data_IF_647527196265
#
_entry.id   IF_647527196265
#
_cell.length_a   1.000
_cell.length_b   1.000
_cell.length_c   1.000
_cell.angle_alpha   90.00
_cell.angle_beta   90.00
_cell.angle_gamma   90.00
#
_symmetry.space_group_name_H-M   'P 1'
#
loop_
_entity.id
_entity.type
_entity.pdbx_description
1 polymer ?
#
# COMPACT_ATOMS: atom_id res chain seq x y z
N UNK A 1 23.36 -32.15 15.88
CA UNK A 1 22.51 -31.79 15.58
C UNK A 1 20.90 -31.00 16.33
N UNK A 2 21.05 -29.55 15.64
CA UNK A 2 20.61 -28.83 15.87
C UNK A 2 18.96 -29.05 16.09
N UNK A 3 17.85 -29.56 15.88
CA UNK A 3 16.58 -29.38 15.68
C UNK A 3 16.24 -28.16 15.96
N UNK A 4 15.49 -27.29 14.53
CA UNK A 4 15.21 -26.32 14.63
C UNK A 4 13.35 -26.60 14.78
N UNK A 5 12.74 -26.01 16.08
CA UNK A 5 11.29 -26.59 16.04
C UNK A 5 11.16 -25.12 14.88
N UNK A 6 9.80 -25.98 14.39
CA UNK A 6 9.06 -24.88 13.30
C UNK A 6 8.39 -23.59 14.43
N UNK A 7 8.55 -22.33 13.86
CA UNK A 7 7.96 -21.08 14.46
C UNK A 7 6.73 -20.96 14.25
N UNK A 8 5.83 -21.12 15.07
CA UNK A 8 4.50 -20.95 15.52
C UNK A 8 4.33 -19.87 14.23
N UNK A 9 3.09 -19.77 13.66
CA UNK A 9 2.92 -18.90 12.74
C UNK A 9 2.48 -17.78 13.26
N UNK A 10 2.85 -16.58 12.65
CA UNK A 10 2.47 -15.38 13.19
C UNK A 10 0.91 -14.58 12.70
N UNK A 11 0.00 -14.67 13.64
CA UNK A 11 -1.43 -14.55 13.95
C UNK A 11 -1.76 -13.70 12.45
N UNK A 12 -2.85 -13.72 11.67
CA UNK A 12 -2.66 -12.70 10.31
C UNK A 12 -2.90 -11.45 11.05
N UNK A 13 -2.66 -10.47 10.01
CA UNK A 13 -2.58 -9.09 10.66
C UNK A 13 -3.62 -8.85 9.72
N UNK A 14 -4.71 -7.95 10.13
CA UNK A 14 -5.66 -6.78 9.44
C UNK A 14 -4.97 -6.11 9.26
N UNK A 15 -4.83 -5.27 8.03
CA UNK A 15 -4.48 -4.31 7.68
C UNK A 15 -5.29 -3.24 7.60
N UNK A 16 -4.63 -2.14 8.93
CA UNK A 16 -5.56 -0.34 8.70
C UNK A 16 -5.07 0.08 7.41
N UNK A 17 -5.81 1.24 6.94
CA UNK A 17 -5.48 1.70 5.89
C UNK A 17 -6.31 2.99 5.89
N UNK A 18 -6.16 3.79 5.42
CA UNK A 18 -6.51 5.40 5.96
C UNK A 18 -7.70 5.81 4.76
N UNK A 19 -8.84 5.50 5.51
CA UNK A 19 -10.32 5.62 4.48
C UNK A 19 -10.56 7.09 4.19
N UNK A 20 -9.85 8.28 4.54
CA UNK A 20 -10.00 9.42 4.08
C UNK A 20 -9.02 10.03 2.93
N UNK A 21 -8.01 8.57 2.34
CA UNK A 21 -7.18 9.07 1.31
C UNK A 21 -7.95 8.72 0.04
N UNK A 22 -7.91 9.30 -1.09
CA UNK A 22 -8.37 9.05 -2.56
C UNK A 22 -8.24 7.27 -2.93
N UNK A 23 -9.08 7.45 -3.57
CA UNK A 23 -8.89 5.03 -3.57
C UNK A 23 -7.70 5.06 -3.92
N UNK A 24 -7.11 5.68 -5.20
CA UNK A 24 -5.81 4.86 -5.77
C UNK A 24 -4.71 5.13 -4.73
N UNK A 25 -4.97 6.06 -4.06
CA UNK A 25 -3.93 6.04 -2.27
C UNK A 25 -4.07 4.83 -1.84
N UNK A 26 -5.45 4.58 -1.51
CA UNK A 26 -5.77 3.35 -0.32
C UNK A 26 -4.89 2.34 -0.83
N UNK A 27 -5.22 1.67 -2.49
CA UNK A 27 -5.00 0.60 -2.87
C UNK A 27 -3.72 0.61 -3.06
N UNK A 28 -2.85 1.82 -3.64
CA UNK A 28 -1.36 1.22 -3.17
C UNK A 28 -0.65 1.53 -1.40
N UNK A 29 -1.73 1.99 -0.68
CA UNK A 29 -1.56 1.74 0.80
C UNK A 29 -1.33 0.34 1.05
N UNK A 30 -2.39 -0.38 0.87
CA UNK A 30 -2.64 -1.75 0.99
C UNK A 30 -1.78 -2.42 0.37
N UNK A 31 -1.14 -2.40 -0.32
CA UNK A 31 -0.44 -3.08 -1.20
C UNK A 31 1.33 -2.57 -0.86
N UNK A 32 1.38 -1.90 -0.64
CA UNK A 32 2.83 -1.47 0.60
C UNK A 32 2.76 -2.38 1.53
N UNK A 33 1.50 -2.49 2.32
CA UNK A 33 1.42 -2.87 3.36
C UNK A 33 2.03 -4.46 3.29
N UNK A 34 1.35 -5.26 2.39
CA UNK A 34 1.74 -6.41 2.18
C UNK A 34 3.05 -6.93 1.33
N UNK A 35 3.45 -6.13 0.62
CA UNK A 35 5.02 -6.01 0.22
C UNK A 35 5.73 -5.99 1.36
N UNK A 36 5.78 -5.08 2.53
CA UNK A 36 6.67 -5.02 3.88
C UNK A 36 6.56 -6.16 4.48
N UNK A 37 5.23 -6.68 4.61
CA UNK A 37 4.92 -7.72 5.73
C UNK A 37 5.55 -9.21 4.59
N UNK A 38 5.48 -9.49 3.56
CA UNK A 38 5.75 -10.55 3.04
C UNK A 38 7.88 -10.16 3.14
N UNK A 39 8.16 -9.01 3.07
CA UNK A 39 9.45 -8.48 3.16
C UNK A 39 10.03 -8.33 1.19
N UNK A 40 9.15 -8.44 0.47
CA UNK A 40 9.55 -8.26 -0.97
C UNK A 40 9.41 -6.72 -1.54
N UNK A 41 10.16 -6.57 -2.81
CA UNK A 41 10.35 -5.09 -3.23
C UNK A 41 9.41 -4.66 -3.78
N UNK A 42 8.93 -5.71 -4.64
CA UNK A 42 7.50 -5.63 -6.00
C UNK A 42 6.14 -6.39 -5.63
N UNK A 43 5.42 -5.43 -6.37
CA UNK A 43 4.00 -6.15 -6.35
C UNK A 43 4.28 -7.60 -7.11
N UNK A 44 5.38 -7.86 -8.20
CA UNK A 44 4.69 -9.02 -9.01
C UNK A 44 5.45 -10.52 -7.92
N UNK A 45 6.48 -10.00 -7.25
CA UNK A 45 6.79 -11.27 -6.25
C UNK A 45 6.13 -11.50 -5.20
N UNK A 46 4.58 -10.48 -5.30
CA UNK A 46 3.31 -11.04 -4.20
C UNK A 46 2.98 -11.71 -4.89
N UNK A 47 2.08 -11.80 -6.16
CA UNK A 47 1.42 -12.44 -7.20
C UNK A 47 2.47 -13.81 -6.91
N UNK A 48 3.63 -13.78 -7.24
CA UNK A 48 4.34 -15.30 -7.25
C UNK A 48 4.02 -15.97 -5.50
N UNK A 49 4.13 -15.82 -4.90
CA UNK A 49 3.96 -15.91 -3.46
C UNK A 49 2.61 -16.27 -3.19
N UNK A 50 1.93 -15.97 -3.70
CA UNK A 50 0.23 -15.86 -3.54
C UNK A 50 0.14 -17.20 -3.39
N UNK A 51 0.56 -17.82 -4.66
CA UNK A 51 -0.08 -19.05 -4.87
C UNK A 51 0.65 -20.05 -4.01
N UNK A 52 1.52 -19.77 -3.11
CA UNK A 52 1.49 -20.73 -1.50
C UNK A 52 0.57 -20.14 -0.72
N UNK A 53 0.68 -21.75 0.18
CA UNK A 53 -0.68 -21.41 0.90
C UNK A 53 -0.14 -20.89 2.51
N UNK A 54 1.21 -21.05 2.46
CA UNK A 54 2.07 -20.92 3.58
C UNK A 54 1.58 -18.99 3.44
N UNK A 55 1.88 -18.33 2.32
CA UNK A 55 1.75 -16.99 2.28
C UNK A 55 0.32 -16.58 2.47
N UNK A 56 -0.73 -16.94 2.26
CA UNK A 56 -2.22 -16.95 2.36
C UNK A 56 -2.66 -16.75 4.03
N UNK A 57 -1.81 -17.43 4.66
CA UNK A 57 -2.20 -17.62 5.92
C UNK A 57 -1.20 -16.36 6.58
N UNK A 58 -0.73 -15.54 5.91
CA UNK A 58 -0.10 -14.56 6.42
C UNK A 58 -0.47 -13.30 6.45
N UNK A 59 -1.51 -13.29 5.57
CA UNK A 59 -1.87 -12.01 4.43
C UNK A 59 -3.41 -12.36 4.85
N UNK A 60 -4.18 -11.44 5.62
CA UNK A 60 -5.89 -11.57 5.41
C UNK A 60 -6.26 -10.28 4.69
N UNK A 61 -6.77 -10.23 3.84
CA UNK A 61 -7.51 -9.22 2.90
C UNK A 61 -9.03 -8.85 3.33
N UNK A 62 -9.65 -7.79 3.36
CA UNK A 62 -11.06 -7.85 3.95
C UNK A 62 -11.35 -7.47 2.44
N UNK A 63 -12.74 -8.24 2.03
CA UNK A 63 -13.46 -8.14 0.63
C UNK A 63 -13.27 -6.66 0.27
N UNK A 64 -13.57 -5.37 0.68
CA UNK A 64 -13.09 -4.21 0.51
C UNK A 64 -11.53 -4.02 -0.49
N UNK A 65 -10.86 -4.32 0.43
CA UNK A 65 -9.48 -4.17 0.16
C UNK A 65 -9.09 -5.08 -0.75
N UNK A 66 -9.46 -6.23 -0.80
CA UNK A 66 -9.09 -7.02 -2.07
C UNK A 66 -10.19 -6.01 -3.33
N UNK A 67 -11.08 -6.03 -3.47
CA UNK A 67 -12.44 -4.97 -4.36
C UNK A 67 -11.07 -3.80 -4.78
N UNK A 68 -10.28 -3.09 -3.96
CA UNK A 68 -10.06 -2.05 -4.33
C UNK A 68 -8.44 -2.24 -4.76
N UNK A 69 -8.02 -3.23 -4.51
CA UNK A 69 -6.53 -3.75 -5.22
C UNK A 69 -7.14 -4.16 -6.81
N UNK A 70 -8.35 -4.85 -6.98
CA UNK A 70 -8.48 -5.67 -8.15
C UNK A 70 -8.75 -4.38 -8.79
N UNK A 71 -9.66 -3.28 -8.47
CA UNK A 71 -10.14 -1.94 -9.22
C UNK A 71 -9.08 -1.01 -9.53
N UNK A 72 -7.60 -1.77 -9.02
CA UNK A 72 -6.19 -0.48 -9.52
C UNK A 72 -5.34 -1.45 -9.75
N UNK A 73 -5.96 -2.88 -9.83
CA UNK A 73 -4.61 -3.65 -10.09
C UNK A 73 -3.51 -3.41 -11.72
N UNK A 74 -3.97 -2.71 -11.99
CA UNK A 74 -2.82 -1.73 -13.03
C UNK A 74 -1.91 -1.22 -12.56
N UNK A 75 -2.15 -0.22 -11.49
CA UNK A 75 -0.84 0.48 -10.46
C UNK A 75 -0.30 -0.51 -10.26
N UNK A 76 -0.33 -1.33 -9.57
CA UNK A 76 0.17 -2.17 -8.47
C UNK A 76 1.74 -2.57 -9.22
N UNK A 77 1.79 -3.16 -10.39
CA UNK A 77 3.37 -3.35 -10.73
C UNK A 77 4.42 -2.54 -10.57
N UNK A 78 3.72 -1.37 -10.77
CA UNK A 78 4.51 0.50 -10.83
C UNK A 78 5.04 -0.11 -9.39
N UNK A 79 4.60 -0.60 -8.42
CA UNK A 79 5.14 0.14 -6.62
C UNK A 79 6.28 -0.73 -6.32
N UNK A 80 7.24 0.04 -6.08
CA UNK A 80 8.75 -0.41 -4.92
C UNK A 80 8.71 0.15 -3.97
N UNK A 81 9.60 -0.95 -3.09
CA UNK A 81 9.44 -0.89 -1.37
C UNK A 81 10.55 0.37 -2.02
N UNK A 82 11.78 -0.75 -2.41
CA UNK A 82 13.21 0.32 -2.62
C UNK A 82 13.65 0.16 -4.30
N UNK A 83 13.72 1.65 -4.78
CA UNK A 83 13.32 2.81 -4.16
C UNK A 83 11.88 3.02 -4.29
N UNK A 84 11.49 3.68 -3.23
CA UNK A 84 10.14 3.89 -2.99
C UNK A 84 9.38 4.33 -3.96
N UNK A 85 8.47 3.78 -4.50
CA UNK A 85 7.60 4.30 -5.63
C UNK A 85 6.20 4.01 -5.47
N UNK A 86 5.49 4.87 -5.04
CA UNK A 86 3.58 4.98 -4.23
C UNK A 86 3.40 5.68 -5.21
N UNK A 87 2.05 5.58 -5.02
CA UNK A 87 0.76 6.81 -5.76
C UNK A 87 0.57 7.99 -5.18
N UNK A 88 0.41 9.11 -5.30
CA UNK A 88 -0.23 10.39 -5.39
C UNK A 88 -1.57 10.40 -5.83
N UNK A 89 -2.31 10.90 -5.15
CA UNK A 89 -3.52 11.36 -6.18
C UNK A 89 -4.10 13.07 -5.54
N UNK A 90 -4.62 13.31 -6.39
CA UNK A 90 -5.43 14.59 -5.92
C UNK A 90 -7.15 14.33 -5.21
N UNK A 91 -7.27 15.15 -4.07
CA UNK A 91 -8.76 15.03 -3.09
C UNK A 91 -9.73 15.73 -4.03
N UNK A 92 -8.99 16.34 -5.30
CA UNK A 92 -10.56 17.27 -5.43
C UNK A 92 -10.71 16.98 -6.88
N UNK A 93 -9.66 16.88 -7.99
CA UNK A 93 -10.02 16.12 -9.23
C UNK A 93 -9.82 14.56 -9.43
N UNK A 94 -9.77 13.62 -8.44
CA UNK A 94 -9.07 12.58 -8.13
C UNK A 94 -8.18 11.70 -9.30
N UNK A 95 -7.29 12.72 -9.89
CA UNK A 95 -6.35 12.08 -10.78
C UNK A 95 -4.85 11.72 -9.61
N UNK A 96 -4.19 10.69 -10.53
CA UNK A 96 -3.28 10.51 -9.39
C UNK A 96 -1.99 10.07 -10.53
N UNK A 97 -0.82 10.29 -10.10
CA UNK A 97 0.39 9.84 -10.43
C UNK A 97 1.41 8.75 -9.53
N UNK A 98 2.55 8.10 -10.19
CA UNK A 98 3.25 8.08 -9.71
C UNK A 98 4.42 9.12 -8.99
N UNK A 99 4.70 8.76 -7.87
CA UNK A 99 5.68 9.65 -6.96
C UNK A 99 6.48 8.52 -6.42
N UNK A 100 8.10 9.69 -6.14
CA UNK A 100 8.80 8.88 -5.96
C UNK A 100 9.44 9.48 -4.35
N UNK A 101 10.38 8.91 -3.54
CA UNK A 101 10.88 9.30 -2.65
C UNK A 101 10.47 11.09 -1.82
N UNK A 102 11.01 11.98 -2.87
CA UNK A 102 11.19 13.47 -3.27
C UNK A 102 10.01 14.00 -2.01
N UNK A 103 9.53 15.22 -2.02
CA UNK A 103 8.74 15.93 -1.61
C UNK A 103 7.34 16.55 -2.57
N UNK A 104 6.09 15.92 -2.12
CA UNK A 104 5.07 16.44 -2.92
C UNK A 104 4.70 17.88 -3.09
N UNK A 105 4.63 18.47 -4.41
CA UNK A 105 4.10 19.79 -4.69
C UNK A 105 2.46 19.86 -3.54
N UNK A 106 2.31 21.14 -3.07
CA UNK A 106 1.28 21.31 -2.55
C UNK A 106 0.07 21.64 -3.44
N UNK A 107 -0.23 21.67 -4.48
CA UNK A 107 -0.69 21.90 -5.07
C UNK A 107 -0.81 21.09 -6.50
N UNK A 108 -2.23 20.24 -6.63
CA UNK A 108 -2.40 19.57 -7.99
C UNK A 108 -1.97 20.03 -9.15
N UNK A 109 -1.33 19.29 -9.86
CA UNK A 109 -0.45 19.68 -11.63
C UNK A 109 -1.43 18.25 -11.96
N UNK A 110 -1.83 17.90 -12.00
CA UNK A 110 -2.43 16.60 -12.88
C UNK A 110 -3.58 17.69 -13.79
N UNK A 111 -4.27 18.24 -13.23
CA UNK A 111 -5.35 19.01 -13.96
C UNK A 111 -4.98 20.52 -13.83
N UNK A 112 -5.32 21.61 -15.45
CA UNK A 112 -4.64 22.62 -15.40
C UNK A 112 -5.79 23.26 -14.37
N UNK A 113 -5.36 24.45 -13.85
CA UNK A 113 -5.87 25.36 -12.85
C UNK A 113 -6.83 24.59 -11.48
N UNK A 114 -6.49 23.24 -11.35
CA UNK A 114 -7.08 22.67 -10.03
C UNK A 114 -6.28 23.04 -8.79
N UNK A 115 -7.04 23.39 -7.85
CA UNK A 115 -6.68 23.96 -6.63
C UNK A 115 -6.75 22.74 -5.50
N UNK A 116 -6.77 21.90 -5.73
CA UNK A 116 -6.91 20.08 -4.92
C UNK A 116 -5.56 20.10 -4.42
N UNK A 117 -5.58 19.51 -3.37
CA UNK A 117 -4.35 19.22 -2.61
C UNK A 117 -3.89 17.96 -3.08
N UNK A 118 -2.80 17.40 -3.14
CA UNK A 118 -2.65 16.16 -3.83
C UNK A 118 -2.13 15.42 -1.75
N UNK A 119 -3.00 13.95 -1.93
CA UNK A 119 -2.55 12.92 -1.35
C UNK A 119 -1.52 12.18 -1.12
N UNK A 120 0.03 11.85 -0.28
CA UNK A 120 0.24 10.46 -0.64
C UNK A 120 -0.01 9.22 -0.03
N UNK A 121 -0.19 8.12 -0.85
CA UNK A 121 -0.32 6.88 -0.18
C UNK A 121 0.82 7.08 1.22
N UNK A 122 0.67 7.00 2.21
CA UNK A 122 1.28 6.66 3.60
C UNK A 122 1.82 5.43 3.73
N UNK A 123 1.95 4.40 3.84
CA UNK A 123 2.33 3.26 4.53
C UNK A 123 2.24 3.61 5.73
N UNK A 124 0.62 3.79 6.24
CA UNK A 124 0.95 4.07 7.89
C UNK A 124 0.94 2.77 9.14
N UNK A 125 2.26 2.69 8.70
CA UNK A 125 2.65 1.88 9.72
C UNK A 125 3.09 2.27 11.75
N UNK A 126 2.87 3.80 10.96
CA UNK A 126 3.17 4.97 12.06
C UNK A 126 2.61 5.88 12.41
N UNK A 127 1.15 5.98 11.67
CA UNK A 127 0.34 7.10 11.88
C UNK A 127 -0.21 7.21 13.23
N UNK A 128 -0.91 6.01 13.83
CA UNK A 128 -1.65 5.78 14.65
C UNK A 128 -1.81 5.91 16.17
N UNK A 129 -0.30 6.60 15.96
CA UNK A 129 0.67 6.97 17.24
C UNK A 129 0.23 8.86 17.51
N UNK A 130 -0.07 9.35 17.21
CA UNK A 130 -0.34 11.18 17.09
C UNK A 130 -1.39 11.98 17.42
N UNK A 131 -3.04 11.00 17.46
CA UNK A 131 -4.06 11.26 18.11
C UNK A 131 -4.63 11.06 19.56
N UNK A 132 -3.58 10.26 20.34
CA UNK A 132 -3.77 10.28 21.65
C UNK A 132 -2.99 10.79 22.60
N UNK A 133 -3.12 12.07 22.35
CA UNK A 133 -2.29 12.81 23.45
C UNK A 133 -3.38 14.00 24.22
#
# INVERSE_FOLDING_TARGET
MTCMAPRKPAPPKTFQHSLDAPEPCQAAQVAQLVMRRLKVGTWGQVVELATREDIRLLVRLTPEQQALLDRYSFILPFLRVKPTITVAACAACGRYGFTGPASLPTRCYFTHRCEGKLVRARSTAAAAAKDAA
#
